data_IF_419097667041
#
_entry.id   IF_419097667041
#
_cell.length_a   1.000
_cell.length_b   1.000
_cell.length_c   1.000
_cell.angle_alpha   90.00
_cell.angle_beta   90.00
_cell.angle_gamma   90.00
#
_symmetry.space_group_name_H-M   'P 1'
#
loop_
_entity.id
_entity.type
_entity.pdbx_description
1 polymer ?
#
# COMPACT_ATOMS: atom_id res chain seq x y z
N UNK A 1 -73.87 -0.03 -20.73
CA UNK A 1 -73.90 -0.74 -19.24
C UNK A 1 -72.59 -0.24 -18.48
N UNK A 2 -72.86 0.56 -17.43
CA UNK A 2 -71.70 1.12 -16.26
C UNK A 2 -70.54 0.62 -16.77
N UNK A 3 -69.82 2.40 -16.10
CA UNK A 3 -70.37 3.02 -15.30
C UNK A 3 -68.91 3.16 -13.60
N UNK A 4 -68.54 4.21 -13.72
CA UNK A 4 -67.65 5.18 -12.79
C UNK A 4 -66.45 4.45 -11.73
N UNK A 5 -65.52 5.07 -11.74
CA UNK A 5 -65.35 5.66 -10.69
C UNK A 5 -63.90 6.29 -10.72
N UNK A 6 -63.00 7.71 -9.58
CA UNK A 6 -63.49 7.92 -9.04
C UNK A 6 -61.67 9.19 -8.34
N UNK A 7 -62.66 10.29 -8.22
CA UNK A 7 -61.81 11.09 -8.21
C UNK A 7 -60.89 11.40 -7.46
N UNK A 8 -59.98 12.63 -6.95
CA UNK A 8 -58.92 12.34 -6.03
C UNK A 8 -59.22 13.16 -5.08
N UNK A 9 -58.89 12.92 -3.77
CA UNK A 9 -59.41 13.53 -2.03
C UNK A 9 -58.44 14.44 -1.56
N UNK A 10 -58.34 15.60 -1.23
CA UNK A 10 -57.65 16.31 -0.20
C UNK A 10 -57.49 15.76 1.05
N UNK A 11 -56.31 16.25 1.46
CA UNK A 11 -55.89 16.95 3.20
C UNK A 11 -56.60 17.19 4.43
N UNK A 12 -56.91 16.27 5.56
CA UNK A 12 -57.02 17.17 6.49
C UNK A 12 -56.06 17.30 7.17
N UNK A 13 -55.70 18.53 7.53
CA UNK A 13 -55.00 19.08 8.86
C UNK A 13 -55.60 18.33 10.32
N UNK A 14 -54.44 18.32 11.19
CA UNK A 14 -55.04 17.84 12.70
C UNK A 14 -54.50 19.04 13.12
N UNK A 15 -55.42 19.81 13.67
CA UNK A 15 -55.25 20.92 14.40
C UNK A 15 -55.47 20.27 16.09
N UNK A 16 -54.71 20.32 17.04
CA UNK A 16 -55.22 20.39 18.10
C UNK A 16 -54.35 21.34 19.47
N UNK A 17 -55.42 22.44 19.46
CA UNK A 17 -55.06 23.55 20.46
C UNK A 17 -55.71 22.86 21.81
N UNK A 18 -54.29 22.82 22.98
CA UNK A 18 -55.39 23.04 24.40
C UNK A 18 -53.96 23.67 25.00
N UNK A 19 -53.91 24.85 25.65
CA UNK A 19 -54.19 25.60 26.38
C UNK A 19 -53.17 25.25 27.46
N UNK A 20 -52.10 26.57 28.06
CA UNK A 20 -51.96 27.51 28.89
C UNK A 20 -52.39 26.88 30.19
N UNK A 21 -51.58 27.51 31.40
CA UNK A 21 -50.34 28.81 31.35
C UNK A 21 -49.76 28.32 33.04
N UNK A 22 -48.90 28.81 33.38
CA UNK A 22 -47.55 30.31 32.73
C UNK A 22 -46.67 29.27 34.72
N UNK A 23 -45.40 29.85 34.50
CA UNK A 23 -44.42 30.27 35.78
C UNK A 23 -43.06 30.96 34.97
N UNK A 24 -43.35 31.67 35.34
CA UNK A 24 -41.75 33.00 34.55
C UNK A 24 -40.61 32.57 35.11
N UNK A 25 -39.92 32.69 34.63
CA UNK A 25 -38.45 33.84 35.12
C UNK A 25 -37.64 34.03 33.80
N UNK A 26 -36.71 34.71 33.57
CA UNK A 26 -35.71 35.29 32.80
C UNK A 26 -34.48 34.66 32.45
N UNK A 27 -33.98 34.55 31.16
CA UNK A 27 -32.80 34.28 30.44
C UNK A 27 -32.39 35.23 29.94
N UNK A 28 -32.00 36.42 30.67
CA UNK A 28 -30.70 37.22 29.78
C UNK A 28 -30.28 36.76 28.53
N UNK A 29 -30.35 37.59 27.52
CA UNK A 29 -28.90 37.74 26.24
C UNK A 29 -27.72 37.45 26.64
N UNK A 30 -27.35 36.37 25.41
CA UNK A 30 -26.12 36.29 24.97
C UNK A 30 -25.46 37.53 24.70
N UNK A 31 -24.01 38.00 25.34
CA UNK A 31 -23.20 37.77 23.62
C UNK A 31 -21.70 37.25 24.57
N UNK A 32 -21.34 35.96 24.01
CA UNK A 32 -19.66 36.29 23.46
C UNK A 32 -18.86 35.85 24.24
N UNK A 33 -18.51 35.14 24.72
CA UNK A 33 -16.98 34.67 24.90
C UNK A 33 -15.84 34.54 23.65
N UNK A 34 -15.47 35.28 22.70
CA UNK A 34 -14.00 35.37 21.92
C UNK A 34 -13.55 34.08 21.81
N UNK A 35 -13.49 33.56 20.41
CA UNK A 35 -12.59 32.48 20.06
C UNK A 35 -10.92 32.90 20.22
N UNK A 36 -10.08 32.49 20.50
CA UNK A 36 -8.79 32.91 20.76
C UNK A 36 -8.32 31.63 19.35
N UNK A 37 -8.34 32.75 18.43
CA UNK A 37 -7.14 32.67 16.81
C UNK A 37 -6.03 31.99 17.40
N UNK A 38 -5.68 30.91 17.24
CA UNK A 38 -4.02 30.90 17.24
C UNK A 38 -4.16 29.54 16.02
N UNK A 39 -3.80 29.95 14.86
CA UNK A 39 -3.65 29.56 13.57
C UNK A 39 -2.43 28.43 13.43
N UNK A 40 -2.52 27.01 13.23
CA UNK A 40 -1.16 26.57 12.98
C UNK A 40 -1.82 25.85 12.15
N UNK A 41 -1.19 25.75 10.81
CA UNK A 41 -1.70 25.32 9.63
C UNK A 41 -1.98 23.61 10.25
N UNK A 42 -3.37 23.43 9.90
CA UNK A 42 -3.88 21.93 9.11
C UNK A 42 -3.64 21.82 7.87
N UNK A 43 -2.03 21.42 7.71
CA UNK A 43 -1.42 20.33 6.60
C UNK A 43 -2.02 19.18 6.98
N UNK A 44 -2.84 18.41 7.51
CA UNK A 44 -3.21 17.63 7.05
C UNK A 44 -2.91 17.09 5.76
N UNK A 45 -1.84 16.06 5.56
CA UNK A 45 -1.88 15.64 4.54
C UNK A 45 -2.62 14.41 3.94
N UNK A 46 -3.57 14.92 2.75
CA UNK A 46 -4.80 14.27 2.57
C UNK A 46 -3.98 13.64 1.64
N UNK A 47 -3.86 12.39 2.45
CA UNK A 47 -3.68 11.04 1.73
C UNK A 47 -4.63 10.64 0.81
N UNK A 48 -4.96 10.67 -0.44
CA UNK A 48 -5.79 10.40 -1.15
C UNK A 48 -5.33 9.21 -1.31
N UNK A 49 -5.85 8.19 -0.65
CA UNK A 49 -6.59 6.79 -0.41
C UNK A 49 -7.00 6.16 -2.01
N UNK A 50 -5.79 6.58 -2.58
CA UNK A 50 -6.03 5.98 -4.34
C UNK A 50 -6.37 4.55 -3.80
N UNK A 51 -7.30 3.98 -4.28
CA UNK A 51 -7.67 2.11 -3.81
C UNK A 51 -6.70 1.60 -3.94
N UNK A 52 -5.99 0.81 -3.37
CA UNK A 52 -4.77 -0.12 -3.53
C UNK A 52 -5.77 -1.28 -4.41
N UNK A 53 -5.16 -1.92 -5.93
CA UNK A 53 -5.56 -3.19 -6.40
C UNK A 53 -5.16 -4.13 -5.18
N UNK A 54 -5.95 -4.62 -5.65
CA UNK A 54 -6.13 -6.32 -4.76
C UNK A 54 -5.46 -7.08 -5.11
N UNK A 55 -4.81 -8.07 -4.09
CA UNK A 55 -3.81 -8.87 -4.70
C UNK A 55 -3.96 -9.80 -5.71
N UNK A 56 -5.38 -10.50 -5.67
CA UNK A 56 -5.54 -10.87 -6.54
C UNK A 56 -6.01 -10.54 -8.07
N UNK A 57 -5.77 -9.35 -8.36
CA UNK A 57 -5.66 -9.18 -9.56
C UNK A 57 -4.22 -9.24 -10.34
N UNK A 58 -3.16 -9.49 -9.66
CA UNK A 58 -1.89 -9.49 -10.05
C UNK A 58 -1.43 -11.34 -10.00
N UNK A 59 -0.82 -11.68 -11.77
CA UNK A 59 -0.70 -13.02 -11.82
C UNK A 59 0.53 -13.21 -11.81
N UNK A 60 0.38 -13.74 -10.17
CA UNK A 60 1.45 -14.55 -9.48
C UNK A 60 2.15 -15.71 -10.68
N UNK A 61 3.29 -15.72 -10.67
CA UNK A 61 3.73 -17.15 -11.31
C UNK A 61 3.55 -18.22 -10.42
N UNK A 62 3.14 -19.46 -11.20
CA UNK A 62 3.18 -20.83 -10.24
C UNK A 62 4.39 -21.17 -9.93
N UNK A 63 4.72 -21.01 -7.65
CA UNK A 63 5.48 -21.81 -7.25
C UNK A 63 4.64 -22.82 -6.71
N UNK A 64 6.04 -24.21 -7.27
CA UNK A 64 5.68 -25.70 -7.02
C UNK A 64 5.83 -25.54 -5.77
N UNK A 65 4.74 -26.17 -4.83
CA UNK A 65 4.76 -26.67 -3.31
C UNK A 65 6.35 -27.33 -2.81
N UNK A 66 6.71 -26.81 -1.77
CA UNK A 66 8.10 -27.57 -1.42
C UNK A 66 7.37 -29.25 -1.20
N UNK A 67 8.40 -30.14 -1.92
CA UNK A 67 9.06 -31.34 -1.64
C UNK A 67 9.18 -31.53 -0.14
N UNK A 68 7.80 -32.92 0.25
CA UNK A 68 7.80 -32.76 1.52
C UNK A 68 8.93 -33.84 1.85
N UNK A 69 9.71 -34.69 0.87
CA UNK A 69 11.50 -34.94 0.83
C UNK A 69 12.43 -34.23 -0.23
N UNK A 70 12.92 -33.33 0.77
CA UNK A 70 13.90 -32.55 -0.05
C UNK A 70 14.96 -33.43 -0.49
N UNK A 71 15.46 -33.34 -1.95
CA UNK A 71 16.44 -33.99 -2.33
C UNK A 71 17.85 -33.30 -1.02
N UNK A 72 18.48 -34.30 -0.38
CA UNK A 72 19.30 -33.90 0.66
C UNK A 72 20.72 -33.55 -0.31
N UNK A 73 21.14 -33.41 -1.81
CA UNK A 73 21.87 -32.72 -2.47
C UNK A 73 21.88 -31.72 -2.82
N UNK A 74 20.60 -31.17 -2.84
CA UNK A 74 19.87 -29.72 -3.22
C UNK A 74 19.54 -28.70 -2.22
N UNK A 75 20.16 -29.38 -0.85
CA UNK A 75 20.06 -28.63 0.04
C UNK A 75 21.13 -27.06 0.15
N UNK A 76 21.49 -27.35 -0.17
CA UNK A 76 22.82 -25.83 -0.37
C UNK A 76 22.48 -25.14 -1.65
N UNK A 77 21.69 -25.55 -2.52
CA UNK A 77 20.83 -25.06 -3.93
C UNK A 77 19.87 -23.62 -3.45
N UNK A 78 20.29 -22.52 -4.00
CA UNK A 78 19.43 -20.84 -3.78
C UNK A 78 18.18 -22.10 -3.73
N UNK A 79 17.12 -21.28 -3.01
CA UNK A 79 15.79 -22.01 -2.93
C UNK A 79 15.21 -20.56 -3.83
N UNK A 80 13.75 -21.30 -4.21
CA UNK A 80 13.21 -20.10 -4.59
C UNK A 80 12.54 -19.50 -4.03
N UNK A 81 11.82 -18.35 -3.98
CA UNK A 81 10.35 -17.57 -3.25
C UNK A 81 9.59 -18.04 -3.32
N UNK A 82 8.99 -18.35 -2.29
CA UNK A 82 7.57 -19.14 -1.56
C UNK A 82 6.56 -17.89 -1.70
N UNK A 83 5.28 -18.89 -1.91
CA UNK A 83 4.16 -17.85 -2.13
C UNK A 83 3.74 -16.56 -0.93
N UNK A 84 4.10 -17.03 0.58
CA UNK A 84 4.21 -16.28 1.57
C UNK A 84 5.24 -15.28 1.83
N UNK A 85 6.08 -15.35 0.88
CA UNK A 85 7.19 -14.36 0.72
C UNK A 85 6.64 -13.01 -0.13
N UNK A 86 6.25 -13.96 -1.79
CA UNK A 86 5.57 -12.95 -2.80
C UNK A 86 4.59 -12.35 -1.64
N UNK A 87 4.08 -12.75 -1.31
CA UNK A 87 2.91 -11.81 0.00
C UNK A 87 3.28 -10.52 0.37
N UNK A 88 4.30 -11.29 1.42
CA UNK A 88 4.71 -10.50 1.98
C UNK A 88 5.43 -9.06 1.70
N UNK A 89 6.28 -9.35 0.64
CA UNK A 89 6.71 -8.61 -0.21
C UNK A 89 5.93 -7.67 -0.53
N UNK A 90 4.58 -7.74 -1.35
CA UNK A 90 3.31 -7.50 -2.08
C UNK A 90 2.81 -6.51 -1.09
N UNK A 91 2.71 -6.56 0.03
CA UNK A 91 1.72 -6.51 1.38
C UNK A 91 2.96 -5.47 2.43
N UNK A 92 4.51 -5.05 2.05
CA UNK A 92 5.48 -4.63 2.95
C UNK A 92 5.32 -2.98 2.61
N UNK A 93 4.62 -2.21 3.66
CA UNK A 93 4.63 -1.07 3.31
C UNK A 93 6.46 -0.24 3.35
N UNK A 94 7.35 -1.02 3.43
CA UNK A 94 8.67 -0.48 3.36
C UNK A 94 8.96 -0.60 2.19
N UNK A 95 8.90 -1.67 1.26
CA UNK A 95 8.70 -1.81 -0.29
C UNK A 95 7.95 -0.80 -1.59
N UNK A 96 6.83 -0.54 -1.01
CA UNK A 96 6.23 0.49 -1.19
C UNK A 96 6.76 2.06 -1.39
N UNK A 97 6.95 2.03 0.21
CA UNK A 97 7.87 3.54 0.35
C UNK A 97 9.31 3.60 -0.48
N UNK A 98 10.08 2.76 -0.89
CA UNK A 98 11.40 2.72 -1.75
C UNK A 98 10.94 2.96 -3.06
N UNK A 99 9.65 2.05 -3.30
CA UNK A 99 9.23 2.26 -4.69
C UNK A 99 8.70 4.11 -5.09
N UNK A 100 8.23 4.58 -4.27
CA UNK A 100 7.44 5.84 -4.35
C UNK A 100 8.43 6.78 -4.24
N UNK A 101 9.60 6.70 -3.36
CA UNK A 101 10.80 7.74 -3.04
C UNK A 101 11.69 7.83 -4.37
N UNK A 102 11.87 7.19 -5.14
CA UNK A 102 12.73 6.64 -6.24
C UNK A 102 12.04 6.05 -7.99
N UNK A 103 11.31 7.29 -8.25
CA UNK A 103 10.66 7.22 -9.35
C UNK A 103 11.47 6.31 -10.80
N UNK A 104 12.06 6.69 -10.89
CA UNK A 104 13.34 5.87 -11.78
C UNK A 104 13.43 4.12 -11.71
N UNK A 105 13.34 3.86 -10.24
CA UNK A 105 13.77 2.42 -10.02
C UNK A 105 12.44 1.32 -10.60
N UNK A 106 11.02 1.44 -10.86
CA UNK A 106 10.86 0.72 -11.57
C UNK A 106 11.23 0.66 -12.93
N UNK A 107 11.36 1.80 -13.37
CA UNK A 107 11.59 1.55 -15.13
C UNK A 107 13.23 0.81 -15.24
N UNK A 108 13.96 1.23 -13.95
CA UNK A 108 15.13 -0.29 -14.04
C UNK A 108 14.92 -1.15 -14.15
N UNK A 109 13.80 -1.60 -12.81
CA UNK A 109 13.65 -2.96 -12.54
C UNK A 109 12.90 -3.68 -14.12
N UNK A 110 12.27 -2.88 -14.45
CA UNK A 110 11.63 -3.34 -15.85
C UNK A 110 13.06 -3.53 -17.01
N UNK A 111 13.67 -2.93 -17.07
CA UNK A 111 14.62 -2.84 -17.46
C UNK A 111 15.56 -4.44 -17.42
N UNK A 112 16.45 -4.35 -16.15
CA UNK A 112 16.75 -5.83 -15.90
C UNK A 112 15.97 -7.11 -16.21
N UNK A 113 14.80 -7.20 -15.51
CA UNK A 113 13.51 -7.88 -15.93
C UNK A 113 13.41 -8.22 -17.18
N UNK A 114 14.09 -7.36 -18.69
CA UNK A 114 13.56 -8.01 -19.99
C UNK A 114 15.40 -8.99 -20.23
N UNK A 115 16.22 -8.91 -19.24
CA UNK A 115 17.51 -9.42 -19.59
C UNK A 115 17.27 -10.63 -18.82
N UNK A 116 17.88 -11.66 -19.37
CA UNK A 116 18.23 -13.56 -18.89
C UNK A 116 18.99 -14.02 -19.07
N UNK A 117 19.72 -14.94 -18.39
CA UNK A 117 20.75 -15.41 -18.32
C UNK A 117 21.86 -14.59 -17.75
N UNK A 118 23.28 -14.96 -18.20
CA UNK A 118 24.55 -13.97 -17.36
C UNK A 118 24.39 -12.68 -17.57
N UNK A 119 23.31 -12.05 -19.12
CA UNK A 119 23.67 -10.40 -19.05
C UNK A 119 22.61 -10.00 -18.44
N UNK A 120 21.47 -10.85 -17.45
CA UNK A 120 20.93 -9.77 -16.66
C UNK A 120 21.75 -9.90 -15.09
N UNK A 121 22.63 -11.09 -14.99
CA UNK A 121 23.69 -11.41 -13.48
C UNK A 121 24.73 -9.86 -13.53
N UNK A 122 25.02 -9.82 -14.64
CA UNK A 122 26.21 -8.56 -15.04
C UNK A 122 25.22 -7.49 -14.87
N UNK A 123 24.69 -6.98 -15.68
CA UNK A 123 23.86 -6.06 -15.39
C UNK A 123 23.28 -5.72 -13.78
N UNK A 124 23.08 -6.79 -13.12
CA UNK A 124 22.67 -6.57 -11.51
C UNK A 124 24.28 -6.23 -10.73
N UNK A 125 25.32 -6.90 -11.40
CA UNK A 125 26.07 -6.60 -10.42
C UNK A 125 26.82 -4.81 -10.66
N UNK A 126 26.03 -4.62 -12.06
CA UNK A 126 26.31 -2.99 -12.07
C UNK A 126 25.93 -2.27 -12.13
N UNK A 127 24.49 -2.23 -11.65
CA UNK A 127 23.25 -1.53 -11.19
C UNK A 127 23.41 -1.69 -9.73
N UNK A 128 23.98 -2.52 -8.99
CA UNK A 128 24.59 -2.71 -7.34
C UNK A 128 25.53 -2.22 -7.02
N UNK A 129 26.41 -1.63 -7.99
CA UNK A 129 28.17 -1.19 -7.79
C UNK A 129 29.06 -2.44 -7.98
N UNK A 130 28.83 -3.57 -7.89
CA UNK A 130 29.92 -4.45 -7.42
C UNK A 130 30.89 -4.86 -8.68
N UNK A 131 30.74 -4.72 -9.72
CA UNK A 131 31.21 -4.86 -10.82
C UNK A 131 31.68 -3.61 -11.74
N UNK A 132 33.17 -3.51 -11.67
CA UNK A 132 33.41 -2.06 -12.40
C UNK A 132 32.75 -1.23 -13.15
N UNK A 133 32.79 -0.16 -13.46
CA UNK A 133 31.70 0.45 -13.82
C UNK A 133 32.11 0.12 -15.65
N UNK A 134 30.87 0.04 -16.17
CA UNK A 134 30.84 -0.16 -17.52
C UNK A 134 30.58 1.56 -18.56
N UNK A 135 31.57 1.09 -19.54
CA UNK A 135 31.59 2.38 -19.76
C UNK A 135 30.51 2.86 -20.59
N UNK A 136 29.45 1.52 -20.97
CA UNK A 136 28.28 1.72 -21.36
C UNK A 136 26.93 1.75 -20.50
N UNK A 137 27.20 1.63 -19.92
CA UNK A 137 25.76 1.77 -18.73
C UNK A 137 26.20 3.06 -18.03
N UNK A 138 25.04 4.12 -17.95
CA UNK A 138 24.59 5.17 -17.10
C UNK A 138 24.07 4.56 -16.07
N UNK A 139 25.43 4.64 -15.15
CA UNK A 139 25.41 4.01 -13.85
C UNK A 139 24.86 5.60 -12.86
N UNK A 140 23.96 5.63 -12.02
CA UNK A 140 24.04 6.69 -11.36
C UNK A 140 23.85 6.62 -9.84
N UNK A 141 24.76 7.04 -8.98
CA UNK A 141 24.88 6.64 -7.64
C UNK A 141 23.55 6.87 -6.64
N UNK A 142 22.53 7.40 -7.21
CA UNK A 142 21.23 7.43 -6.98
C UNK A 142 20.24 6.01 -7.38
N UNK A 143 20.66 5.47 -8.41
CA UNK A 143 20.14 4.36 -8.75
C UNK A 143 20.84 3.20 -7.90
N UNK A 144 21.61 3.41 -7.79
CA UNK A 144 22.59 2.16 -7.01
C UNK A 144 22.05 2.40 -5.68
N UNK A 145 22.20 3.01 -4.77
CA UNK A 145 21.23 3.62 -4.14
C UNK A 145 19.75 3.07 -3.75
N UNK A 146 18.98 3.60 -4.65
CA UNK A 146 17.82 2.97 -4.44
C UNK A 146 17.65 1.93 -4.16
N UNK A 147 18.18 1.09 -5.33
CA UNK A 147 18.48 -0.33 -5.60
C UNK A 147 18.49 -0.97 -4.19
N UNK A 148 20.27 -0.46 -3.57
CA UNK A 148 20.27 -1.10 -2.41
C UNK A 148 19.29 -0.85 -1.28
N UNK A 149 18.42 0.36 -1.09
CA UNK A 149 17.27 0.09 -0.08
C UNK A 149 16.19 -0.72 -0.57
N UNK A 150 15.78 -1.10 -1.44
CA UNK A 150 14.95 -1.77 -2.25
C UNK A 150 15.02 -2.72 -1.65
N UNK A 151 16.39 -3.59 -1.80
CA UNK A 151 17.00 -4.86 -1.48
C UNK A 151 16.67 -5.10 -0.53
N UNK A 152 17.03 -4.10 0.72
CA UNK A 152 17.00 -4.21 2.24
C UNK A 152 15.58 -4.28 2.90
N UNK A 153 14.87 -3.50 2.35
CA UNK A 153 13.08 -3.41 2.46
C UNK A 153 12.48 -5.19 1.85
N UNK A 154 12.95 -5.18 1.11
CA UNK A 154 12.85 -6.33 -0.01
C UNK A 154 13.19 -7.68 1.38
N UNK A 155 14.36 -7.88 1.76
CA UNK A 155 14.85 -8.62 2.75
C UNK A 155 14.23 -8.55 4.35
N UNK A 156 13.98 -7.85 4.18
CA UNK A 156 13.12 -7.26 5.87
C UNK A 156 11.75 -7.94 5.44
N UNK A 157 11.33 -7.28 4.45
CA UNK A 157 9.87 -8.19 4.55
C UNK A 157 9.89 -9.34 4.19
N UNK A 158 10.51 -10.36 3.66
CA UNK A 158 10.75 -12.05 3.91
C UNK A 158 11.29 -12.29 5.08
N UNK A 159 12.33 -11.81 5.88
CA UNK A 159 12.63 -12.60 7.29
C UNK A 159 11.65 -12.48 8.02
N UNK A 160 10.26 -11.70 7.71
CA UNK A 160 9.36 -11.59 9.05
C UNK A 160 10.09 -10.88 10.35
N UNK A 161 10.96 -9.96 10.41
CA UNK A 161 11.15 -9.04 11.60
C UNK A 161 12.13 -10.29 12.53
N UNK A 162 12.81 -11.05 12.20
CA UNK A 162 14.24 -12.05 12.63
C UNK A 162 15.32 -11.45 12.45
N UNK A 163 15.44 -10.37 13.51
CA UNK A 163 16.76 -9.24 12.87
C UNK A 163 18.16 -10.26 13.18
N UNK A 164 18.06 -11.24 14.25
CA UNK A 164 19.43 -12.25 14.52
C UNK A 164 19.72 -12.69 13.54
N UNK A 165 18.87 -12.96 12.66
CA UNK A 165 19.50 -14.24 11.31
C UNK A 165 19.95 -13.34 10.31
N UNK A 166 21.15 -13.30 9.81
CA UNK A 166 21.54 -12.70 8.13
C UNK A 166 21.28 -13.15 7.77
N UNK A 167 20.69 -13.12 6.36
CA UNK A 167 20.06 -14.18 5.04
C UNK A 167 18.33 -14.00 5.14
N UNK A 168 18.06 -14.84 4.10
CA UNK A 168 17.06 -15.24 3.90
C UNK A 168 16.27 -16.24 4.59
N UNK A 169 15.71 -16.45 5.41
CA UNK A 169 14.97 -17.61 6.06
C UNK A 169 14.38 -18.46 4.90
N UNK A 170 15.01 -19.43 4.19
CA UNK A 170 14.79 -20.38 3.00
C UNK A 170 14.18 -21.05 4.05
N UNK A 171 13.78 -21.51 5.11
CA UNK A 171 12.98 -22.89 5.93
C UNK A 171 13.89 -23.85 6.23
N UNK A 172 13.50 -24.74 6.92
CA UNK A 172 14.59 -25.57 7.34
C UNK A 172 14.35 -26.78 6.46
#
# INVERSE_FOLDING_TARGET
MIGNSAAPYRATRNTRSQSAQPTSLPQVLDPGPSKPEAAHDDAAVEAQHTELRPLTSLKWPYVPEESAYPDPLRRDDPKSLQLPQYEAIATSPAVRRSLASHPQLPALLRSLDQLRGPEREEALEHALGVAPPDPREVRTEDNTHALRELAEAVEAAVRGGKQDVLGLDWGD
#
